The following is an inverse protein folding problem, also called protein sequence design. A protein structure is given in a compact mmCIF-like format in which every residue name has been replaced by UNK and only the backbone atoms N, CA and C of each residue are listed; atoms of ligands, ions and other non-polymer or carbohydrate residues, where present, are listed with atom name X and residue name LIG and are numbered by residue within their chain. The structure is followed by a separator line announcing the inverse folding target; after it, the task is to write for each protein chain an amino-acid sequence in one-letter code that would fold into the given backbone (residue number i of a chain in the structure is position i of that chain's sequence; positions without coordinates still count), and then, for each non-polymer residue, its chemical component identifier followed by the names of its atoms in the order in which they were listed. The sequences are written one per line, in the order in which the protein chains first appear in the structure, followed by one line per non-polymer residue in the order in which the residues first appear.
data_IF_650567898297
#
_entry.id   IF_650567898297
#
_cell.length_a   1.000
_cell.length_b   1.000
_cell.length_c   1.000
_cell.angle_alpha   90.00
_cell.angle_beta   90.00
_cell.angle_gamma   90.00
#
_symmetry.space_group_name_H-M   'P 1'
#
loop_
_entity.id
_entity.type
_entity.pdbx_description
1 polymer ?
2 non-polymer ?
3 non-polymer ?
4 non-polymer ?
5 non-polymer ?
6 water ?
#
# COMPACT_ATOMS: atom_id res chain seq x y z
N UNK A 1 -6.81 14.90 -8.35
CA UNK A 1 -7.26 14.47 -6.99
C UNK A 1 -8.46 13.54 -7.15
N UNK A 2 -8.24 12.24 -6.94
CA UNK A 2 -9.31 11.25 -7.08
C UNK A 2 -10.01 10.95 -5.77
N UNK A 3 -9.44 11.45 -4.68
CA UNK A 3 -9.98 11.15 -3.36
C UNK A 3 -10.40 12.33 -2.51
N UNK A 4 -11.14 12.02 -1.46
CA UNK A 4 -11.51 12.99 -0.45
C UNK A 4 -11.27 12.27 0.88
N UNK A 5 -10.86 13.04 1.88
CA UNK A 5 -10.59 12.51 3.23
C UNK A 5 -11.92 12.64 3.96
N UNK A 6 -12.47 11.53 4.45
CA UNK A 6 -13.79 11.60 5.08
C UNK A 6 -13.96 11.31 6.56
N UNK A 7 -13.04 10.58 7.17
CA UNK A 7 -13.19 10.27 8.58
C UNK A 7 -11.90 9.74 9.16
N UNK A 8 -11.79 9.80 10.48
CA UNK A 8 -10.61 9.28 11.15
C UNK A 8 -11.01 8.81 12.54
N UNK A 9 -10.27 7.82 13.03
CA UNK A 9 -10.54 7.27 14.35
C UNK A 9 -9.31 6.53 14.81
N UNK A 10 -9.30 6.18 16.08
CA UNK A 10 -8.16 5.48 16.63
C UNK A 10 -8.09 4.00 16.24
N UNK A 11 -6.88 3.55 15.91
CA UNK A 11 -6.67 2.14 15.61
C UNK A 11 -5.58 1.65 16.56
N UNK A 12 -5.98 1.01 17.66
CA UNK A 12 -4.98 0.51 18.60
C UNK A 12 -4.43 -0.81 18.06
N UNK A 13 -3.12 -0.98 18.12
CA UNK A 13 -2.46 -2.19 17.64
C UNK A 13 -1.44 -2.61 18.68
N UNK A 14 -0.81 -3.78 18.49
CA UNK A 14 0.20 -4.25 19.45
C UNK A 14 1.40 -3.31 19.52
N UNK A 15 1.54 -2.42 18.54
CA UNK A 15 2.69 -1.51 18.50
C UNK A 15 2.35 -0.09 18.92
N UNK A 16 1.11 0.13 19.36
CA UNK A 16 0.69 1.45 19.77
C UNK A 16 -0.51 1.91 18.97
N UNK A 17 -0.96 3.13 19.23
CA UNK A 17 -2.10 3.67 18.53
C UNK A 17 -1.74 4.38 17.23
N UNK A 18 -2.45 4.04 16.17
CA UNK A 18 -2.28 4.69 14.88
C UNK A 18 -3.56 5.51 14.71
N UNK A 19 -3.48 6.60 13.95
CA UNK A 19 -4.67 7.36 13.64
C UNK A 19 -5.08 6.77 12.28
N UNK A 20 -6.27 6.19 12.21
CA UNK A 20 -6.74 5.60 10.95
C UNK A 20 -7.56 6.64 10.20
N UNK A 21 -7.12 6.97 8.99
CA UNK A 21 -7.81 7.96 8.17
C UNK A 21 -8.43 7.26 6.95
N UNK A 22 -9.73 7.48 6.76
CA UNK A 22 -10.43 6.88 5.65
C UNK A 22 -10.58 7.85 4.50
N UNK A 23 -10.34 7.34 3.30
CA UNK A 23 -10.43 8.11 2.05
C UNK A 23 -11.47 7.47 1.15
N UNK A 24 -12.14 8.30 0.35
CA UNK A 24 -13.18 7.81 -0.55
C UNK A 24 -12.89 8.24 -1.99
N UNK A 25 -13.01 7.32 -2.94
CA UNK A 25 -12.81 7.68 -4.34
C UNK A 25 -14.05 8.47 -4.74
N UNK A 26 -13.83 9.68 -5.23
CA UNK A 26 -14.93 10.55 -5.63
C UNK A 26 -15.86 9.93 -6.67
N UNK A 27 -15.30 9.16 -7.60
CA UNK A 27 -16.10 8.57 -8.68
C UNK A 27 -16.78 7.24 -8.41
N UNK A 28 -16.32 6.52 -7.39
CA UNK A 28 -16.89 5.20 -7.13
C UNK A 28 -17.37 4.93 -5.71
N UNK A 29 -16.86 5.70 -4.75
CA UNK A 29 -17.24 5.46 -3.37
C UNK A 29 -16.34 4.40 -2.73
N UNK A 30 -15.43 3.83 -3.52
CA UNK A 30 -14.48 2.81 -3.04
C UNK A 30 -13.54 3.44 -2.02
N UNK A 31 -13.13 2.66 -1.02
CA UNK A 31 -12.29 3.19 0.04
C UNK A 31 -10.82 2.78 0.04
N UNK A 32 -10.04 3.62 0.72
CA UNK A 32 -8.62 3.40 0.96
C UNK A 32 -8.38 3.92 2.36
N UNK A 33 -7.31 3.44 2.98
CA UNK A 33 -7.02 3.83 4.35
C UNK A 33 -5.57 4.18 4.56
N UNK A 34 -5.33 5.15 5.45
CA UNK A 34 -3.96 5.49 5.82
C UNK A 34 -3.88 5.31 7.34
N UNK A 35 -2.78 4.71 7.80
CA UNK A 35 -2.56 4.55 9.24
C UNK A 35 -1.39 5.46 9.56
N UNK A 36 -1.65 6.47 10.40
CA UNK A 36 -0.65 7.48 10.76
C UNK A 36 -0.19 7.30 12.19
N UNK A 37 1.10 7.10 12.36
CA UNK A 37 1.68 6.91 13.69
C UNK A 37 2.41 8.19 14.13
N UNK A 38 2.14 8.62 15.35
CA UNK A 38 2.81 9.80 15.89
C UNK A 38 2.45 11.13 15.25
N UNK A 39 3.36 12.09 15.38
CA UNK A 39 3.15 13.43 14.82
C UNK A 39 3.92 13.57 13.52
N UNK A 40 3.20 13.59 12.40
CA UNK A 40 3.86 13.70 11.11
C UNK A 40 4.00 15.14 10.62
N UNK A 41 3.72 16.11 11.49
CA UNK A 41 3.85 17.52 11.11
C UNK A 41 5.33 17.87 11.04
N UNK A 42 5.65 19.04 10.49
CA UNK A 42 7.04 19.45 10.39
C UNK A 42 7.57 19.34 8.98
N UNK A 43 8.80 19.80 8.76
CA UNK A 43 9.40 19.76 7.43
C UNK A 43 10.16 18.46 7.18
N UNK A 44 10.54 17.78 8.24
CA UNK A 44 11.29 16.54 8.09
C UNK A 44 10.53 15.55 7.21
N UNK A 45 11.26 14.84 6.34
CA UNK A 45 10.62 13.86 5.47
C UNK A 45 9.91 12.84 6.36
N UNK A 46 8.79 12.30 5.88
CA UNK A 46 8.02 11.33 6.66
C UNK A 46 8.24 9.89 6.19
N UNK A 47 8.50 8.98 7.13
CA UNK A 47 8.70 7.57 6.81
C UNK A 47 7.35 6.99 6.39
N UNK A 48 7.32 6.27 5.27
CA UNK A 48 6.04 5.74 4.82
C UNK A 48 6.14 4.45 4.02
N UNK A 49 5.10 3.63 4.12
CA UNK A 49 5.02 2.37 3.40
C UNK A 49 3.75 2.38 2.56
N UNK A 50 3.86 1.97 1.29
CA UNK A 50 2.68 1.86 0.43
C UNK A 50 2.43 0.35 0.32
N UNK A 51 1.32 -0.10 0.90
CA UNK A 51 0.96 -1.51 0.91
C UNK A 51 -0.31 -1.74 0.11
N UNK A 52 -0.21 -2.47 -1.00
CA UNK A 52 -1.40 -2.77 -1.79
C UNK A 52 -2.08 -3.97 -1.15
N UNK A 53 -3.39 -3.85 -0.98
CA UNK A 53 -4.17 -4.91 -0.35
C UNK A 53 -4.05 -6.27 -1.01
N UNK A 54 -4.01 -7.30 -0.16
CA UNK A 54 -3.95 -8.69 -0.60
C UNK A 54 -4.76 -9.44 0.44
N UNK A 55 -6.02 -9.73 0.13
CA UNK A 55 -6.86 -10.42 1.11
C UNK A 55 -6.25 -11.72 1.60
N UNK A 56 -5.77 -12.52 0.65
CA UNK A 56 -5.23 -13.82 1.00
C UNK A 56 -4.01 -13.74 1.89
N UNK A 57 -3.07 -12.87 1.53
CA UNK A 57 -1.88 -12.72 2.35
C UNK A 57 -2.09 -11.90 3.62
N UNK A 58 -2.87 -10.82 3.52
CA UNK A 58 -3.07 -9.93 4.67
C UNK A 58 -4.00 -10.47 5.73
N UNK A 59 -5.00 -11.25 5.31
CA UNK A 59 -5.98 -11.76 6.26
C UNK A 59 -6.12 -13.27 6.36
N UNK A 60 -5.92 -13.97 5.24
CA UNK A 60 -6.16 -15.42 5.23
C UNK A 60 -4.96 -16.34 5.37
N UNK A 61 -3.88 -15.80 5.91
CA UNK A 61 -2.68 -16.59 6.19
C UNK A 61 -2.06 -17.30 5.00
N UNK A 62 -2.22 -16.74 3.81
CA UNK A 62 -1.67 -17.35 2.62
C UNK A 62 -0.16 -17.49 2.66
N UNK A 63 0.33 -18.67 2.27
CA UNK A 63 1.76 -18.92 2.21
C UNK A 63 2.26 -18.77 0.79
N UNK A 64 1.39 -18.38 -0.15
CA UNK A 64 1.87 -18.24 -1.51
C UNK A 64 2.36 -16.84 -1.90
N UNK A 65 2.45 -15.95 -0.92
CA UNK A 65 2.99 -14.60 -1.13
C UNK A 65 3.50 -14.04 0.20
N UNK A 66 4.18 -12.89 0.16
CA UNK A 66 4.70 -12.28 1.39
C UNK A 66 3.94 -11.04 1.84
N UNK A 67 2.76 -10.79 1.28
CA UNK A 67 2.04 -9.57 1.66
C UNK A 67 1.74 -9.41 3.15
N UNK A 68 1.25 -10.46 3.79
CA UNK A 68 0.95 -10.36 5.21
C UNK A 68 2.22 -10.13 6.02
N UNK A 69 3.28 -10.83 5.62
CA UNK A 69 4.58 -10.71 6.28
C UNK A 69 5.07 -9.26 6.19
N UNK A 70 4.93 -8.67 5.00
CA UNK A 70 5.35 -7.29 4.75
C UNK A 70 4.50 -6.26 5.48
N UNK A 71 3.21 -6.55 5.62
CA UNK A 71 2.31 -5.66 6.33
C UNK A 71 2.71 -5.56 7.79
N UNK A 72 2.94 -6.71 8.43
CA UNK A 72 3.34 -6.68 9.83
C UNK A 72 4.70 -6.00 9.98
N UNK A 73 5.63 -6.33 9.09
CA UNK A 73 6.97 -5.75 9.16
C UNK A 73 6.95 -4.24 9.06
N UNK A 74 6.15 -3.71 8.14
CA UNK A 74 6.08 -2.26 7.96
C UNK A 74 5.45 -1.53 9.15
N UNK A 75 4.34 -2.06 9.67
CA UNK A 75 3.69 -1.46 10.83
C UNK A 75 4.65 -1.44 12.02
N UNK A 76 5.36 -2.54 12.20
CA UNK A 76 6.32 -2.65 13.30
C UNK A 76 7.42 -1.60 13.16
N UNK A 77 7.96 -1.48 11.95
CA UNK A 77 9.05 -0.54 11.69
C UNK A 77 8.63 0.92 11.85
N UNK A 78 7.42 1.24 11.41
CA UNK A 78 6.93 2.60 11.55
C UNK A 78 6.75 2.94 13.03
N UNK A 79 6.15 2.03 13.80
CA UNK A 79 5.95 2.29 15.22
C UNK A 79 7.29 2.47 15.93
N UNK A 80 8.28 1.68 15.54
CA UNK A 80 9.61 1.75 16.14
C UNK A 80 10.23 3.12 15.86
N UNK A 81 10.04 3.62 14.64
CA UNK A 81 10.55 4.93 14.24
C UNK A 81 9.91 5.98 15.16
N UNK A 82 8.60 5.85 15.38
CA UNK A 82 7.88 6.76 16.25
C UNK A 82 7.02 7.78 15.51
N UNK A 83 7.17 7.79 14.19
CA UNK A 83 6.45 8.73 13.34
C UNK A 83 6.44 8.12 11.94
N UNK A 84 5.27 7.99 11.33
CA UNK A 84 5.24 7.40 10.00
C UNK A 84 3.83 7.10 9.51
N UNK A 85 3.74 6.62 8.27
CA UNK A 85 2.45 6.34 7.64
C UNK A 85 2.44 5.05 6.83
N UNK A 86 1.36 4.27 6.95
CA UNK A 86 1.23 3.10 6.09
C UNK A 86 -0.04 3.36 5.29
N UNK A 87 0.09 3.34 3.97
CA UNK A 87 -1.08 3.51 3.11
C UNK A 87 -1.57 2.12 2.71
N UNK A 88 -2.85 1.86 2.95
CA UNK A 88 -3.44 0.57 2.58
C UNK A 88 -4.23 0.88 1.31
N UNK A 89 -3.56 0.59 0.19
CA UNK A 89 -4.00 0.85 -1.18
C UNK A 89 -4.88 -0.32 -1.63
N UNK A 90 -6.19 -0.07 -1.65
CA UNK A 90 -7.14 -1.13 -1.97
C UNK A 90 -7.40 -1.44 -3.44
N UNK A 91 -6.40 -2.06 -4.06
CA UNK A 91 -6.48 -2.48 -5.46
C UNK A 91 -5.96 -3.92 -5.48
N UNK A 92 -6.81 -4.83 -5.00
CA UNK A 92 -6.51 -6.26 -4.93
C UNK A 92 -5.97 -6.87 -6.22
N UNK A 93 -4.97 -7.74 -6.08
CA UNK A 93 -4.40 -8.45 -7.22
C UNK A 93 -3.85 -7.56 -8.31
N UNK A 94 -3.06 -6.57 -7.91
CA UNK A 94 -2.48 -5.62 -8.85
C UNK A 94 -3.59 -4.98 -9.68
N UNK A 95 -4.73 -4.76 -9.02
CA UNK A 95 -5.90 -4.11 -9.59
C UNK A 95 -6.75 -4.90 -10.59
N UNK A 96 -6.67 -6.23 -10.56
CA UNK A 96 -7.51 -7.02 -11.46
C UNK A 96 -8.68 -7.58 -10.64
N UNK A 97 -8.62 -7.39 -9.32
CA UNK A 97 -9.70 -7.86 -8.46
C UNK A 97 -9.46 -9.24 -7.88
N UNK A 98 -10.13 -9.53 -6.77
CA UNK A 98 -9.98 -10.82 -6.11
C UNK A 98 -10.41 -12.02 -6.96
N UNK A 99 -11.56 -11.93 -7.62
CA UNK A 99 -12.04 -13.06 -8.41
C UNK A 99 -11.07 -13.39 -9.54
N UNK A 100 -10.56 -12.37 -10.23
CA UNK A 100 -9.60 -12.63 -11.30
C UNK A 100 -8.29 -13.14 -10.69
N UNK A 101 -7.98 -12.68 -9.47
CA UNK A 101 -6.78 -13.15 -8.79
C UNK A 101 -6.90 -14.65 -8.54
N UNK A 102 -8.10 -15.12 -8.19
CA UNK A 102 -8.28 -16.55 -7.95
C UNK A 102 -8.13 -17.31 -9.28
N UNK A 103 -8.65 -16.74 -10.36
CA UNK A 103 -8.52 -17.37 -11.68
C UNK A 103 -7.04 -17.45 -12.03
N UNK A 104 -6.30 -16.38 -11.75
CA UNK A 104 -4.87 -16.34 -12.04
C UNK A 104 -4.16 -17.40 -11.21
N UNK A 105 -4.55 -17.51 -9.94
CA UNK A 105 -3.95 -18.49 -9.04
C UNK A 105 -4.18 -19.92 -9.55
N UNK A 106 -5.35 -20.15 -10.14
CA UNK A 106 -5.69 -21.47 -10.67
C UNK A 106 -4.75 -21.83 -11.82
N UNK A 107 -4.43 -20.84 -12.65
CA UNK A 107 -3.52 -21.05 -13.77
C UNK A 107 -2.10 -21.25 -13.23
N UNK A 108 -1.77 -20.54 -12.15
CA UNK A 108 -0.47 -20.66 -11.53
C UNK A 108 -0.35 -22.05 -10.88
N UNK A 109 -1.48 -22.60 -10.45
CA UNK A 109 -1.48 -23.92 -9.84
C UNK A 109 -1.12 -24.94 -10.93
N UNK A 110 -1.34 -24.55 -12.18
CA UNK A 110 -1.07 -25.42 -13.32
C UNK A 110 0.31 -25.20 -13.95
N UNK A 111 1.10 -24.29 -13.38
CA UNK A 111 2.43 -24.05 -13.92
C UNK A 111 2.70 -22.67 -14.49
N UNK A 112 1.65 -21.88 -14.68
CA UNK A 112 1.79 -20.53 -15.22
C UNK A 112 2.40 -19.60 -14.18
N UNK A 113 3.06 -18.54 -14.63
CA UNK A 113 3.62 -17.56 -13.72
C UNK A 113 2.60 -16.43 -13.70
N UNK A 114 2.75 -15.51 -12.75
CA UNK A 114 1.81 -14.40 -12.62
C UNK A 114 1.63 -13.58 -13.89
N UNK A 115 2.72 -13.32 -14.62
CA UNK A 115 2.62 -12.53 -15.85
C UNK A 115 1.87 -13.28 -16.95
N UNK A 116 2.10 -14.58 -17.05
CA UNK A 116 1.44 -15.41 -18.05
C UNK A 116 -0.05 -15.54 -17.73
N UNK A 117 -0.34 -15.80 -16.46
CA UNK A 117 -1.73 -15.95 -16.02
C UNK A 117 -2.53 -14.69 -16.33
N UNK A 118 -2.02 -13.54 -15.91
CA UNK A 118 -2.71 -12.27 -16.15
C UNK A 118 -2.95 -12.04 -17.63
N UNK A 119 -1.93 -12.28 -18.44
CA UNK A 119 -2.04 -12.09 -19.87
C UNK A 119 -3.13 -12.96 -20.47
N UNK A 120 -3.18 -14.22 -20.08
CA UNK A 120 -4.21 -15.12 -20.60
C UNK A 120 -5.61 -14.64 -20.21
N UNK A 121 -5.72 -14.02 -19.04
CA UNK A 121 -6.99 -13.52 -18.54
C UNK A 121 -7.33 -12.17 -19.15
N UNK A 122 -6.40 -11.63 -19.93
CA UNK A 122 -6.63 -10.35 -20.57
C UNK A 122 -6.17 -9.11 -19.82
N UNK A 123 -5.25 -9.27 -18.87
CA UNK A 123 -4.75 -8.12 -18.11
C UNK A 123 -3.24 -7.98 -18.25
N UNK A 124 -2.75 -6.77 -17.99
CA UNK A 124 -1.32 -6.52 -18.03
C UNK A 124 -0.76 -7.14 -16.75
N UNK A 125 0.56 -7.16 -16.61
CA UNK A 125 1.19 -7.72 -15.42
C UNK A 125 0.80 -6.97 -14.14
N UNK A 126 0.63 -5.66 -14.26
CA UNK A 126 0.28 -4.80 -13.12
C UNK A 126 -0.60 -3.64 -13.60
N UNK A 127 -1.84 -3.59 -13.14
CA UNK A 127 -2.76 -2.53 -13.56
C UNK A 127 -3.05 -1.51 -12.47
N UNK A 128 -2.20 -1.45 -11.45
CA UNK A 128 -2.44 -0.51 -10.35
C UNK A 128 -2.26 0.96 -10.69
N UNK A 129 -3.02 1.79 -9.99
CA UNK A 129 -2.96 3.24 -10.14
C UNK A 129 -2.39 3.79 -8.83
N UNK A 130 -1.10 4.12 -8.83
CA UNK A 130 -0.48 4.63 -7.61
C UNK A 130 -0.68 6.12 -7.37
N UNK A 131 -1.31 6.82 -8.31
CA UNK A 131 -1.54 8.24 -8.08
C UNK A 131 -2.53 8.41 -6.93
N UNK A 132 -3.25 7.33 -6.60
CA UNK A 132 -4.19 7.34 -5.48
C UNK A 132 -3.40 7.47 -4.18
N UNK A 133 -2.19 6.94 -4.20
CA UNK A 133 -1.33 7.03 -3.02
C UNK A 133 -0.81 8.46 -2.89
N UNK A 134 -0.47 9.08 -4.02
CA UNK A 134 -0.03 10.47 -4.00
C UNK A 134 -1.15 11.33 -3.42
N UNK A 135 -2.40 11.03 -3.80
CA UNK A 135 -3.55 11.77 -3.30
C UNK A 135 -3.63 11.69 -1.77
N UNK A 136 -3.49 10.48 -1.22
CA UNK A 136 -3.57 10.32 0.23
C UNK A 136 -2.48 11.12 0.94
N UNK A 137 -1.25 11.07 0.43
CA UNK A 137 -0.16 11.83 1.06
C UNK A 137 -0.47 13.32 1.04
N UNK A 138 -0.95 13.82 -0.09
CA UNK A 138 -1.27 15.24 -0.20
C UNK A 138 -2.36 15.64 0.79
N UNK A 139 -3.38 14.80 0.92
CA UNK A 139 -4.49 15.08 1.83
C UNK A 139 -4.07 15.00 3.30
N UNK A 140 -2.95 14.34 3.56
CA UNK A 140 -2.43 14.23 4.93
C UNK A 140 -1.40 15.34 5.21
N UNK A 141 -1.20 16.22 4.23
CA UNK A 141 -0.26 17.31 4.39
C UNK A 141 1.19 16.89 4.29
N UNK A 142 1.43 15.73 3.68
CA UNK A 142 2.78 15.21 3.54
C UNK A 142 3.43 15.57 2.21
N UNK A 143 4.66 16.05 2.29
CA UNK A 143 5.39 16.40 1.08
C UNK A 143 6.51 15.39 0.85
N UNK A 144 7.66 15.58 1.49
CA UNK A 144 8.78 14.68 1.32
C UNK A 144 8.55 13.36 2.05
N UNK A 145 8.88 12.26 1.37
CA UNK A 145 8.70 10.90 1.86
C UNK A 145 9.98 10.07 1.88
N UNK A 146 10.16 9.32 2.97
CA UNK A 146 11.28 8.39 3.11
C UNK A 146 10.51 7.08 2.91
N UNK A 147 10.65 6.49 1.72
CA UNK A 147 9.90 5.29 1.38
C UNK A 147 10.47 3.97 1.86
N UNK A 148 9.65 3.24 2.61
CA UNK A 148 10.02 1.92 3.11
C UNK A 148 9.87 0.89 1.99
N UNK A 149 11.00 0.38 1.51
CA UNK A 149 11.01 -0.65 0.47
C UNK A 149 12.42 -1.14 0.21
N UNK A 150 12.52 -2.40 -0.21
CA UNK A 150 13.81 -3.01 -0.52
C UNK A 150 13.98 -3.05 -2.04
N UNK A 151 13.04 -2.44 -2.76
CA UNK A 151 13.08 -2.44 -4.22
C UNK A 151 13.19 -1.03 -4.80
N UNK A 152 14.40 -0.66 -5.28
CA UNK A 152 14.63 0.67 -5.86
C UNK A 152 13.67 0.98 -7.00
N UNK A 153 13.22 -0.05 -7.70
CA UNK A 153 12.29 0.11 -8.81
C UNK A 153 10.97 0.68 -8.31
N UNK A 154 10.61 0.34 -7.07
CA UNK A 154 9.36 0.83 -6.51
C UNK A 154 9.47 2.34 -6.27
N UNK A 155 10.67 2.80 -5.93
CA UNK A 155 10.88 4.22 -5.71
C UNK A 155 10.65 4.96 -7.03
N UNK A 156 11.13 4.39 -8.12
CA UNK A 156 10.96 5.01 -9.43
C UNK A 156 9.47 5.09 -9.78
N UNK A 157 8.79 3.96 -9.63
CA UNK A 157 7.36 3.87 -9.92
C UNK A 157 6.52 4.89 -9.13
N UNK A 158 6.75 4.96 -7.82
CA UNK A 158 5.99 5.89 -7.00
C UNK A 158 6.35 7.35 -7.27
N UNK A 159 7.61 7.60 -7.60
CA UNK A 159 8.04 8.96 -7.91
C UNK A 159 7.32 9.40 -9.18
N UNK A 160 7.18 8.47 -10.13
CA UNK A 160 6.50 8.78 -11.38
C UNK A 160 5.02 9.03 -11.11
N UNK A 161 4.50 8.42 -10.05
CA UNK A 161 3.09 8.59 -9.70
C UNK A 161 2.83 9.89 -8.94
N UNK A 162 3.87 10.71 -8.77
CA UNK A 162 3.71 11.98 -8.09
C UNK A 162 4.12 12.05 -6.62
N UNK A 163 4.75 11.01 -6.11
CA UNK A 163 5.17 11.03 -4.71
C UNK A 163 6.60 11.53 -4.62
N UNK A 164 6.82 12.54 -3.78
CA UNK A 164 8.14 13.14 -3.62
C UNK A 164 9.00 12.35 -2.64
N UNK A 165 9.62 11.29 -3.15
CA UNK A 165 10.46 10.42 -2.34
C UNK A 165 11.90 10.96 -2.28
N UNK A 166 12.36 11.27 -1.07
CA UNK A 166 13.70 11.82 -0.87
C UNK A 166 14.71 10.80 -0.36
N UNK A 167 14.25 9.61 0.00
CA UNK A 167 15.13 8.57 0.51
C UNK A 167 14.43 7.22 0.47
N UNK A 168 15.22 6.16 0.30
CA UNK A 168 14.67 4.80 0.32
C UNK A 168 15.17 4.19 1.62
N UNK A 169 14.23 3.74 2.44
CA UNK A 169 14.55 3.12 3.71
C UNK A 169 14.27 1.64 3.58
N UNK A 170 15.30 0.80 3.76
CA UNK A 170 15.09 -0.64 3.65
C UNK A 170 13.99 -1.10 4.61
N UNK A 171 13.15 -2.02 4.15
CA UNK A 171 12.09 -2.56 5.00
C UNK A 171 12.72 -3.69 5.78
N UNK A 172 12.73 -3.57 7.10
CA UNK A 172 13.32 -4.59 7.95
C UNK A 172 12.38 -5.79 8.05
N UNK A 173 12.79 -6.89 7.44
CA UNK A 173 12.02 -8.13 7.44
C UNK A 173 12.88 -9.29 7.95
N UNK A 174 14.10 -9.09 8.13
X LIG B 1 -0.15 -11.19 -1.56
X LIG C 1 0.85 -13.34 -6.45
X LIG C 1 2.14 -12.62 -6.41
X LIG C 1 1.03 -14.68 -7.04
X LIG C 1 -0.12 -12.59 -7.26
X LIG C 1 0.32 -13.48 -5.07
X LIG D 1 4.32 -5.14 -4.77
X LIG D 1 5.32 -5.74 -3.86
X LIG D 1 3.42 -6.20 -5.28
X LIG D 1 5.00 -4.49 -5.90
X LIG D 1 3.52 -4.14 -4.03
X LIG E 1 19.16 2.84 -3.55
X LIG E 1 19.17 3.43 -2.20
X LIG E 1 19.79 1.50 -3.52
X LIG E 1 19.92 3.71 -4.47
X LIG E 1 17.77 2.71 -4.02
X LIG F 1 -2.89 -13.24 7.18
X LIG F 1 -1.90 -13.90 6.41
X LIG F 1 -2.43 -13.10 8.66
X LIG F 1 -3.03 -11.95 9.24
X LIG F 1 -0.89 -12.98 8.82
X LIG F 1 -0.53 -13.18 10.20
X LIG G 1 7.30 -3.60 -2.30
X LIG G 1 8.42 -3.09 -1.37
X LIG G 1 6.50 -2.50 -2.80
X LIG G 1 9.33 -4.54 -0.82
X LIG G 1 8.51 -5.37 0.01
X LIG G 1 10.43 -4.09 0.07
X LIG G 1 10.02 -5.12 -1.93
#
# INVERSE_FOLDING_TARGET
MQLKRVAEAKLPTPWGDFLMVGFEELATGHDHVALVYGDISGHTPVLARVHSECLTGDALFSLRCDCGFQLEAALTQIAEEGRGILLYHRQEGRNIGLLNKIRAYALQDQGYDTVEANHQLGFAADERDFTLCADMFKLLGVNEVRLLTNNPKKVEILTEAGINIVERVPLIVGRNPNNEHYLDTKAEKXGHLLNK
ZN ZN
SO4 S O1 O2 O3 O4
SO4 S O1 O2 O3 O4
SO4 S O1 O2 O3 O4
GOL C1 O1 C2 O2 C3 O3
TAU C1 C2 N1 S O1 O2 O3
#
